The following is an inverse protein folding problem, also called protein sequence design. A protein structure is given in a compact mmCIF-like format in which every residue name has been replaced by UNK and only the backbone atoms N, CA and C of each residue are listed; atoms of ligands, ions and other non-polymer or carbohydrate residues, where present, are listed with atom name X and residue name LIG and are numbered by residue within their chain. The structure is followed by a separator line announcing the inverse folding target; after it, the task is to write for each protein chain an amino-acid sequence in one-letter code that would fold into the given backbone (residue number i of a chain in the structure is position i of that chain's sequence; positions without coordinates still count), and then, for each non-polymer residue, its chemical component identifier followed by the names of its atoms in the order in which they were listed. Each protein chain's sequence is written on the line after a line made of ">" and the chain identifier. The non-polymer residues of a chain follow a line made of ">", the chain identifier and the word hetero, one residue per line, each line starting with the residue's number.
data_IF_278723130721
#
_entry.id   IF_278723130721
#
_cell.length_a   1.000
_cell.length_b   1.000
_cell.length_c   1.000
_cell.angle_alpha   90.00
_cell.angle_beta   90.00
_cell.angle_gamma   90.00
#
_symmetry.space_group_name_H-M   'P 1'
#
loop_
_entity.id
_entity.type
_entity.pdbx_description
1 polymer ?
#
# COMPACT_ATOMS: atom_id res chain seq x y z
N UNK A 1 -34.99 33.98 34.33
CA UNK A 1 -34.09 32.97 33.61
C UNK A 1 -34.74 32.56 31.89
N UNK A 2 -33.41 33.37 31.29
CA UNK A 2 -34.08 32.30 29.79
C UNK A 2 -33.90 31.11 29.79
N UNK A 3 -34.52 29.95 29.59
CA UNK A 3 -34.18 28.48 29.16
C UNK A 3 -33.33 28.74 28.08
N UNK A 4 -32.35 27.91 27.65
CA UNK A 4 -31.81 27.67 26.25
C UNK A 4 -32.61 27.07 25.26
N UNK A 5 -32.95 27.81 24.33
CA UNK A 5 -33.57 27.15 23.04
C UNK A 5 -32.64 25.77 22.65
N UNK A 6 -33.18 24.99 23.06
CA UNK A 6 -32.70 23.73 22.18
C UNK A 6 -33.11 23.59 20.70
N UNK A 7 -32.35 24.26 19.70
CA UNK A 7 -32.61 24.02 18.70
C UNK A 7 -32.56 22.38 18.16
N UNK A 8 -34.15 22.42 17.70
CA UNK A 8 -33.58 20.43 17.46
C UNK A 8 -32.65 20.07 16.13
N UNK A 9 -32.28 19.07 16.58
CA UNK A 9 -31.78 18.62 15.07
C UNK A 9 -32.41 19.09 13.70
N UNK A 10 -33.45 18.11 13.90
CA UNK A 10 -34.51 18.71 12.56
C UNK A 10 -35.01 20.39 12.27
N UNK A 11 -34.19 21.02 12.80
CA UNK A 11 -34.56 22.87 12.43
C UNK A 11 -33.27 22.89 11.24
N UNK A 12 -32.63 22.04 11.16
CA UNK A 12 -31.57 21.93 10.33
C UNK A 12 -32.10 21.49 8.85
N UNK A 13 -31.46 22.21 7.55
CA UNK A 13 -32.08 21.48 6.48
C UNK A 13 -30.52 20.06 6.34
N UNK A 14 -31.50 19.49 5.30
CA UNK A 14 -30.78 17.77 5.05
C UNK A 14 -29.75 17.84 4.76
N UNK A 15 -28.94 19.03 4.24
CA UNK A 15 -27.92 19.06 3.63
C UNK A 15 -26.57 19.71 4.37
N UNK A 16 -26.99 20.09 5.77
CA UNK A 16 -26.16 20.47 7.15
C UNK A 16 -26.09 18.94 7.77
N UNK A 17 -27.60 18.02 7.73
CA UNK A 17 -27.47 16.91 9.04
C UNK A 17 -26.73 15.65 7.94
N UNK A 18 -26.26 16.54 6.54
CA UNK A 18 -25.33 15.36 5.48
C UNK A 18 -24.10 15.40 5.80
N UNK A 19 -23.83 16.92 6.24
CA UNK A 19 -22.30 17.52 5.97
C UNK A 19 -21.92 17.17 7.69
N UNK A 20 -23.04 17.24 8.51
CA UNK A 20 -22.17 16.71 9.79
C UNK A 20 -22.16 15.05 10.25
N UNK A 21 -22.69 14.54 9.25
CA UNK A 21 -22.44 13.17 8.66
C UNK A 21 -21.26 12.74 7.85
N UNK A 22 -20.71 13.34 7.18
CA UNK A 22 -19.75 13.10 6.46
C UNK A 22 -18.65 13.78 7.29
N UNK A 23 -18.32 14.40 8.08
CA UNK A 23 -17.45 14.70 9.12
C UNK A 23 -17.05 13.83 10.34
N UNK A 24 -18.51 13.08 10.78
CA UNK A 24 -18.05 12.19 11.70
C UNK A 24 -18.00 10.57 10.18
N UNK A 25 -18.12 10.40 9.60
CA UNK A 25 -17.58 9.38 8.93
C UNK A 25 -16.43 9.22 8.40
N UNK A 26 -15.64 8.62 8.50
CA UNK A 26 -14.15 7.56 8.49
C UNK A 26 -13.93 7.72 6.69
N UNK A 27 -14.68 7.68 6.06
CA UNK A 27 -14.23 8.10 4.77
C UNK A 27 -14.07 9.09 4.29
N UNK A 28 -15.51 9.61 4.62
CA UNK A 28 -15.59 11.20 3.61
C UNK A 28 -14.60 12.47 4.12
N UNK A 29 -14.27 11.90 5.67
CA UNK A 29 -13.66 13.36 6.33
C UNK A 29 -12.18 13.56 5.63
N UNK A 30 -11.86 12.76 4.78
CA UNK A 30 -10.25 12.72 4.34
C UNK A 30 -9.39 12.50 5.42
N UNK A 31 -9.73 12.27 6.81
CA UNK A 31 -8.95 11.74 7.31
C UNK A 31 -7.91 10.85 7.53
N UNK A 32 -6.78 10.62 7.59
CA UNK A 32 -5.56 9.74 7.30
C UNK A 32 -6.24 8.56 7.76
N UNK A 33 -6.95 7.57 7.28
CA UNK A 33 -7.53 6.17 7.96
C UNK A 33 -6.33 6.03 8.70
N UNK A 34 -6.92 5.68 10.08
CA UNK A 34 -5.97 4.86 10.75
C UNK A 34 -5.46 3.44 10.13
N UNK A 35 -4.58 3.49 9.91
CA UNK A 35 -4.01 2.03 9.08
C UNK A 35 -3.92 0.84 9.70
N UNK A 36 -4.52 0.93 10.89
CA UNK A 36 -4.70 -0.11 11.68
C UNK A 36 -6.18 -0.50 12.11
N UNK A 37 -6.64 -1.28 11.75
CA UNK A 37 -7.83 -1.46 12.04
C UNK A 37 -8.45 -1.57 13.75
N UNK A 38 -7.71 -1.69 14.24
CA UNK A 38 -7.71 -1.82 16.04
C UNK A 38 -6.28 -0.70 15.96
N UNK A 39 -6.27 0.84 16.64
CA UNK A 39 -5.35 1.19 17.50
C UNK A 39 -6.55 1.66 18.93
N UNK A 40 -6.39 0.81 19.81
CA UNK A 40 -7.10 0.97 21.30
C UNK A 40 -6.74 2.58 21.22
N UNK A 41 -5.70 3.12 20.50
CA UNK A 41 -5.14 4.38 21.50
C UNK A 41 -5.46 5.72 20.43
N UNK A 42 -6.86 5.09 19.11
CA UNK A 42 -7.27 6.35 18.45
C UNK A 42 -8.87 6.17 19.44
N UNK A 43 -9.08 7.30 20.64
CA UNK A 43 -10.05 7.03 20.57
C UNK A 43 -11.67 8.20 20.12
N UNK A 44 -11.24 8.60 19.44
CA UNK A 44 -11.66 9.61 18.33
C UNK A 44 -12.76 8.90 16.90
N UNK A 45 -12.24 7.25 16.41
CA UNK A 45 -12.95 6.94 15.31
C UNK A 45 -14.51 6.33 15.83
N UNK A 46 -13.95 5.76 16.82
CA UNK A 46 -15.12 4.79 17.30
C UNK A 46 -16.05 5.49 17.85
N UNK A 47 -15.73 7.21 18.54
CA UNK A 47 -16.85 7.74 19.25
C UNK A 47 -17.43 8.48 17.84
N UNK A 48 -17.18 9.19 16.91
CA UNK A 48 -17.73 9.41 15.56
C UNK A 48 -18.10 8.32 15.09
N UNK A 49 -18.41 7.09 14.62
CA UNK A 49 -18.77 6.17 14.39
C UNK A 49 -20.56 5.91 15.44
N UNK A 50 -19.78 5.50 16.63
CA UNK A 50 -20.98 5.36 17.48
C UNK A 50 -21.95 6.57 17.59
N UNK A 51 -21.42 8.47 17.07
CA UNK A 51 -22.44 9.40 16.82
C UNK A 51 -23.72 8.58 15.44
N UNK A 52 -22.84 8.50 14.63
CA UNK A 52 -23.52 8.14 13.88
C UNK A 52 -24.51 6.67 13.31
N UNK A 53 -23.75 5.89 14.34
CA UNK A 53 -25.50 4.82 15.07
C UNK A 53 -26.35 5.51 15.50
N UNK A 54 -26.08 6.01 17.10
CA UNK A 54 -26.82 6.91 17.29
C UNK A 54 -27.78 7.92 16.94
N UNK A 55 -27.21 8.16 15.63
CA UNK A 55 -28.15 9.23 14.67
C UNK A 55 -29.26 8.57 14.04
N UNK A 56 -28.53 7.51 13.55
CA UNK A 56 -29.46 6.35 12.32
C UNK A 56 -30.60 5.82 13.55
N UNK A 57 -30.17 5.53 14.60
CA UNK A 57 -31.08 4.78 15.88
C UNK A 57 -32.55 5.79 16.29
N UNK A 58 -31.76 6.96 16.50
CA UNK A 58 -32.67 8.27 16.88
C UNK A 58 -34.40 8.19 15.86
N UNK A 59 -34.21 8.23 14.95
CA UNK A 59 -35.56 8.21 14.38
C UNK A 59 -35.29 7.84 12.56
N UNK A 60 -36.44 7.96 12.05
CA UNK A 60 -36.51 7.36 10.36
C UNK A 60 -36.13 8.34 9.81
N UNK A 61 -36.36 9.86 9.75
CA UNK A 61 -35.47 10.61 9.08
C UNK A 61 -34.25 11.03 9.13
N UNK A 62 -33.01 10.71 10.18
CA UNK A 62 -32.36 10.57 10.35
C UNK A 62 -31.59 9.63 10.30
N UNK A 63 -31.90 8.37 9.95
CA UNK A 63 -31.74 7.14 9.76
C UNK A 63 -31.23 7.35 8.24
N UNK A 64 -32.29 7.53 7.08
CA UNK A 64 -32.31 7.93 6.21
C UNK A 64 -31.31 8.88 5.81
N UNK A 65 -30.43 9.72 6.22
CA UNK A 65 -29.27 10.53 5.71
C UNK A 65 -28.07 10.15 6.73
N UNK A 66 -28.44 9.12 8.04
CA UNK A 66 -27.20 8.88 8.59
C UNK A 66 -26.41 7.19 8.36
N UNK A 67 -27.49 6.52 8.49
CA UNK A 67 -27.35 5.14 7.78
C UNK A 67 -26.14 5.15 6.53
N UNK A 68 -26.57 6.02 5.57
CA UNK A 68 -25.63 5.42 4.34
C UNK A 68 -23.90 5.38 4.91
N UNK A 69 -24.18 6.81 5.41
CA UNK A 69 -22.53 6.90 5.85
C UNK A 69 -21.95 6.15 6.92
N UNK A 70 -23.09 5.38 7.84
CA UNK A 70 -22.50 4.14 8.93
C UNK A 70 -21.88 3.10 8.02
N UNK A 71 -22.07 2.63 6.65
CA UNK A 71 -22.06 1.65 5.80
C UNK A 71 -21.26 1.68 4.47
N UNK A 72 -20.20 3.84 4.27
CA UNK A 72 -18.86 3.90 3.72
C UNK A 72 -18.22 3.09 3.83
N UNK A 73 -17.60 2.62 5.04
CA UNK A 73 -16.83 1.84 5.78
C UNK A 73 -17.29 0.65 6.61
N UNK A 74 -17.81 -0.42 6.56
CA UNK A 74 -18.34 -1.32 7.59
C UNK A 74 -16.63 -1.14 8.33
N UNK A 75 -17.24 -1.23 9.66
CA UNK A 75 -16.29 -1.70 10.79
C UNK A 75 -17.14 -2.04 11.55
N UNK A 76 -16.57 -3.66 12.67
CA UNK A 76 -16.97 -4.32 14.05
C UNK A 76 -16.35 -5.50 13.55
N UNK A 77 -16.22 -6.36 14.86
CA UNK A 77 -16.02 -7.70 15.24
C UNK A 77 -17.00 -8.96 14.28
N UNK A 78 -18.09 -8.66 13.72
CA UNK A 78 -18.74 -9.73 13.21
C UNK A 78 -18.93 -9.52 11.52
N UNK A 79 -18.04 -10.17 10.67
CA UNK A 79 -18.24 -9.88 9.47
C UNK A 79 -19.18 -11.34 9.04
N UNK A 80 -19.73 -12.46 9.54
CA UNK A 80 -20.91 -13.02 9.06
C UNK A 80 -22.01 -11.95 9.43
N UNK A 81 -22.31 -11.31 10.40
CA UNK A 81 -23.23 -10.54 10.80
C UNK A 81 -23.47 -9.48 9.77
N UNK A 82 -21.83 -8.95 9.34
CA UNK A 82 -22.25 -7.74 8.25
C UNK A 82 -22.55 -8.32 6.68
N UNK A 83 -22.57 -9.44 6.45
CA UNK A 83 -22.69 -10.41 4.76
C UNK A 83 -24.20 -10.62 5.03
N UNK A 84 -24.77 -11.20 6.10
CA UNK A 84 -26.29 -11.32 6.15
C UNK A 84 -27.40 -10.32 6.69
N UNK A 85 -26.30 -9.21 7.00
CA UNK A 85 -27.19 -7.64 6.58
C UNK A 85 -27.75 -7.13 5.42
N UNK A 86 -26.41 -7.39 4.80
CA UNK A 86 -26.61 -6.77 3.60
C UNK A 86 -27.15 -7.73 2.40
N UNK A 87 -27.01 -8.96 2.71
CA UNK A 87 -28.05 -9.68 1.80
C UNK A 87 -29.33 -9.38 2.40
N UNK A 88 -29.59 -9.30 3.34
CA UNK A 88 -31.06 -9.42 3.93
C UNK A 88 -31.39 -8.05 3.32
N UNK A 89 -30.52 -6.71 3.71
CA UNK A 89 -30.80 -5.66 2.96
C UNK A 89 -30.22 -4.86 1.71
N UNK A 90 -29.96 -5.65 0.27
CA UNK A 90 -28.81 -4.90 -0.63
C UNK A 90 -28.72 -3.80 -1.20
N UNK A 91 -29.51 -2.73 -0.75
CA UNK A 91 -29.62 -1.33 -0.70
C UNK A 91 -28.31 -0.90 0.48
N UNK A 92 -28.00 -1.34 1.56
CA UNK A 92 -26.99 -1.26 2.44
C UNK A 92 -25.40 -1.50 1.76
N UNK A 93 -25.45 -2.53 0.77
CA UNK A 93 -24.60 -2.92 -0.02
C UNK A 93 -23.85 -1.67 -1.12
N UNK A 94 -24.64 -0.77 -1.69
CA UNK A 94 -24.61 -0.05 -2.35
C UNK A 94 -23.69 0.83 -1.55
N UNK A 95 -23.90 1.61 -0.56
CA UNK A 95 -23.42 2.45 0.55
C UNK A 95 -22.02 2.21 0.59
N UNK A 96 -21.70 0.63 0.33
CA UNK A 96 -20.37 0.32 1.00
C UNK A 96 -19.00 1.05 -0.30
N UNK A 97 -18.01 1.50 0.08
CA UNK A 97 -17.41 2.76 -0.33
C UNK A 97 -15.86 2.08 -0.55
N UNK A 98 -15.62 1.66 0.63
CA UNK A 98 -13.98 1.06 1.50
C UNK A 98 -14.57 -0.38 2.29
N UNK A 99 -13.88 -1.29 1.76
CA UNK A 99 -13.87 -2.10 2.54
C UNK A 99 -12.67 -3.12 3.12
N UNK A 100 -12.44 -2.92 4.18
CA UNK A 100 -11.15 -3.85 4.86
C UNK A 100 -11.36 -5.30 5.38
N UNK A 101 -10.52 -6.29 4.99
CA UNK A 101 -10.73 -8.05 5.24
C UNK A 101 -9.38 -7.97 5.73
N UNK A 102 -9.57 -8.36 7.57
CA UNK A 102 -8.91 -8.74 8.08
C UNK A 102 -8.57 -10.22 8.61
N UNK A 103 -7.55 -10.96 9.03
CA UNK A 103 -7.55 -11.98 9.58
C UNK A 103 -8.49 -11.93 11.10
N UNK A 104 -7.93 -10.65 11.99
CA UNK A 104 -9.07 -10.50 13.19
C UNK A 104 -10.76 -10.53 13.14
N UNK A 105 -11.36 -9.76 12.08
CA UNK A 105 -12.67 -9.71 11.87
C UNK A 105 -12.81 -11.41 11.42
N UNK A 106 -12.48 -12.20 11.12
CA UNK A 106 -12.51 -13.60 11.07
C UNK A 106 -12.38 -14.55 12.21
N UNK A 107 -11.15 -14.18 12.91
CA UNK A 107 -10.56 -14.73 14.36
C UNK A 107 -11.93 -14.69 15.43
N UNK A 108 -12.54 -13.40 15.01
CA UNK A 108 -13.38 -13.02 16.05
C UNK A 108 -14.49 -14.36 15.93
N UNK A 109 -14.44 -14.89 15.09
CA UNK A 109 -15.79 -15.86 14.55
C UNK A 109 -15.04 -17.33 14.40
N UNK A 110 -13.91 -17.62 14.78
CA UNK A 110 -13.05 -18.89 15.36
C UNK A 110 -13.40 -19.58 17.03
N UNK A 111 -13.45 -18.65 17.78
CA UNK A 111 -13.62 -19.21 19.08
C UNK A 111 -15.17 -19.63 19.37
N UNK A 112 -15.99 -19.57 18.62
CA UNK A 112 -17.44 -19.70 18.92
C UNK A 112 -17.85 -21.34 17.63
N UNK A 113 -16.82 -21.45 17.20
CA UNK A 113 -17.04 -22.67 16.08
C UNK A 113 -15.92 -23.38 16.63
N UNK A 114 -16.57 -24.50 18.15
CA UNK A 114 -15.19 -25.55 18.50
C UNK A 114 -14.82 -26.21 17.21
N UNK A 115 -15.28 -26.30 15.67
CA UNK A 115 -14.91 -27.59 15.01
C UNK A 115 -14.37 -26.17 13.68
N UNK A 116 -13.12 -26.44 13.38
CA UNK A 116 -13.30 -25.71 11.77
C UNK A 116 -13.94 -26.05 10.68
N UNK A 117 -14.28 -27.26 10.66
CA UNK A 117 -14.77 -28.03 9.41
C UNK A 117 -16.28 -27.70 10.03
N UNK A 118 -16.92 -27.26 10.29
CA UNK A 118 -18.66 -26.67 10.50
C UNK A 118 -17.92 -25.08 10.45
N UNK A 119 -17.20 -24.56 10.91
CA UNK A 119 -16.53 -22.89 10.49
C UNK A 119 -16.34 -22.98 8.97
N UNK A 120 -16.07 -23.85 8.14
CA UNK A 120 -15.71 -23.38 6.63
C UNK A 120 -17.11 -24.27 5.71
N UNK A 121 -17.52 -24.83 6.45
CA UNK A 121 -18.66 -25.54 6.29
C UNK A 121 -19.89 -24.30 5.89
N UNK A 122 -19.96 -23.41 6.83
CA UNK A 122 -20.44 -22.45 6.96
C UNK A 122 -20.16 -21.32 6.09
N UNK A 123 -18.72 -20.96 5.53
CA UNK A 123 -18.27 -20.23 4.80
C UNK A 123 -18.90 -20.35 3.21
N UNK A 124 -18.62 -21.79 3.20
CA UNK A 124 -18.88 -22.74 1.67
C UNK A 124 -20.55 -22.24 1.61
N UNK A 125 -21.08 -22.47 2.71
CA UNK A 125 -22.82 -22.44 2.85
C UNK A 125 -23.19 -21.25 2.05
N UNK A 126 -22.62 -19.85 2.21
CA UNK A 126 -22.72 -18.58 2.16
C UNK A 126 -22.05 -18.56 0.79
N UNK A 127 -20.82 -19.13 0.25
CA UNK A 127 -20.49 -18.92 -1.35
C UNK A 127 -21.54 -19.64 -1.68
N UNK A 128 -21.70 -20.55 -1.65
CA UNK A 128 -22.79 -21.68 -2.70
C UNK A 128 -24.24 -20.73 -2.79
N UNK A 129 -24.37 -19.49 -1.70
CA UNK A 129 -25.97 -19.37 -2.24
C UNK A 129 -26.02 -18.56 -3.20
N UNK A 130 -27.00 -18.55 -4.05
CA UNK A 130 -27.01 -17.76 -5.48
C UNK A 130 -26.40 -16.33 -5.71
N UNK A 131 -26.41 -15.93 -4.96
CA UNK A 131 -25.36 -14.20 -4.34
C UNK A 131 -24.06 -14.24 -5.59
N UNK A 132 -23.80 -15.53 -5.19
CA UNK A 132 -22.44 -15.94 -5.81
C UNK A 132 -22.37 -16.75 -7.32
N UNK A 133 -23.21 -16.65 -7.95
CA UNK A 133 -23.69 -17.72 -9.25
C UNK A 133 -22.41 -16.96 -10.06
N UNK A 134 -22.25 -15.89 -10.15
CA UNK A 134 -20.51 -15.38 -11.22
C UNK A 134 -19.27 -16.10 -10.89
N UNK A 135 -19.46 -16.50 -9.52
CA UNK A 135 -18.04 -16.67 -8.69
C UNK A 135 -17.83 -18.44 -8.85
N UNK A 136 -19.31 -19.02 -8.79
CA UNK A 136 -19.73 -20.12 -8.95
C UNK A 136 -18.76 -21.00 -9.78
N UNK A 137 -19.17 -20.08 -11.24
CA UNK A 137 -18.84 -20.68 -12.46
C UNK A 137 -17.69 -20.46 -13.27
N UNK A 138 -16.63 -19.57 -12.10
CA UNK A 138 -15.39 -19.90 -12.42
C UNK A 138 -14.88 -21.25 -12.09
N UNK A 139 -13.97 -21.48 -12.91
CA UNK A 139 -13.74 -23.31 -12.87
C UNK A 139 -12.38 -23.41 -12.01
N UNK A 140 -11.88 -22.06 -11.61
CA UNK A 140 -10.31 -21.77 -11.20
C UNK A 140 -11.15 -21.76 -9.35
N UNK A 141 -12.19 -21.66 -9.03
CA UNK A 141 -13.10 -22.20 -7.32
C UNK A 141 -12.78 -23.25 -7.16
N UNK A 142 -11.77 -23.17 -5.69
CA UNK A 142 -11.37 -24.45 -4.95
C UNK A 142 -12.16 -25.24 -4.29
N UNK A 143 -13.09 -25.58 -4.58
CA UNK A 143 -14.46 -26.42 -3.90
C UNK A 143 -14.00 -27.40 -3.79
N UNK A 144 -12.70 -28.20 -4.39
CA UNK A 144 -12.31 -29.20 -3.67
C UNK A 144 -11.12 -29.15 -2.35
N UNK A 145 -10.74 -28.00 -2.20
CA UNK A 145 -9.52 -27.72 -1.37
C UNK A 145 -9.73 -27.86 0.09
N UNK A 146 -11.03 -27.58 0.55
CA UNK A 146 -12.39 -27.70 1.58
C UNK A 146 -12.06 -28.84 2.01
N UNK A 147 -11.78 -30.11 1.73
CA UNK A 147 -12.09 -31.50 1.87
C UNK A 147 -10.15 -32.19 2.76
N UNK A 148 -9.44 -31.32 2.43
CA UNK A 148 -8.10 -32.29 2.87
C UNK A 148 -7.32 -31.48 3.09
N UNK A 149 -7.98 -30.31 4.04
CA UNK A 149 -6.96 -29.68 5.19
C UNK A 149 -6.57 -30.39 6.58
N UNK A 150 -6.55 -31.53 6.61
CA UNK A 150 -5.94 -32.37 7.72
C UNK A 150 -4.89 -32.28 8.20
N UNK A 151 -3.76 -31.90 7.48
CA UNK A 151 -2.24 -32.22 8.09
C UNK A 151 -1.50 -31.35 8.42
N UNK A 152 -0.64 -31.44 9.56
CA UNK A 152 0.26 -30.38 9.89
C UNK A 152 0.01 -29.16 10.28
N UNK A 153 1.11 -28.47 11.66
CA UNK A 153 0.66 -27.55 12.40
C UNK A 153 0.29 -26.09 11.53
N UNK A 154 -0.31 -26.07 10.52
CA UNK A 154 -0.59 -24.74 9.46
C UNK A 154 -2.03 -24.86 9.24
N UNK A 155 -2.69 -26.03 9.43
CA UNK A 155 -4.18 -26.27 9.15
C UNK A 155 -5.03 -24.80 9.74
N UNK A 156 -4.99 -24.27 10.78
CA UNK A 156 -5.25 -23.21 11.48
C UNK A 156 -5.72 -21.85 10.61
N UNK A 157 -4.52 -21.39 9.96
CA UNK A 157 -3.98 -20.44 9.12
C UNK A 157 -4.45 -20.81 8.00
N UNK A 158 -4.18 -21.37 7.03
CA UNK A 158 -4.82 -22.24 5.95
C UNK A 158 -6.14 -21.85 5.59
N UNK A 159 -6.70 -22.73 6.88
CA UNK A 159 -8.67 -22.62 7.11
C UNK A 159 -9.04 -21.55 6.99
N UNK A 160 -8.34 -20.04 7.72
CA UNK A 160 -8.61 -18.67 7.87
C UNK A 160 -8.39 -17.92 6.40
N UNK A 161 -7.16 -18.18 5.20
CA UNK A 161 -6.97 -18.04 3.95
C UNK A 161 -8.12 -18.49 3.48
N UNK A 162 -8.69 -19.91 3.41
CA UNK A 162 -9.49 -20.18 2.27
C UNK A 162 -11.24 -19.85 3.06
N UNK A 163 -11.22 -19.24 4.08
CA UNK A 163 -12.69 -18.91 5.06
C UNK A 163 -12.57 -17.59 4.13
N UNK A 164 -11.11 -16.15 4.27
CA UNK A 164 -10.91 -14.67 3.54
C UNK A 164 -11.43 -15.19 2.17
N UNK A 165 -10.68 -16.03 1.01
CA UNK A 165 -11.37 -16.27 -0.03
C UNK A 165 -12.89 -16.50 -0.22
N UNK A 166 -13.37 -17.12 0.50
CA UNK A 166 -14.94 -17.45 -0.19
C UNK A 166 -15.95 -15.99 0.12
N UNK A 167 -15.05 -15.78 1.82
CA UNK A 167 -16.09 -14.71 2.20
C UNK A 167 -15.79 -13.24 1.43
N UNK A 168 -14.75 -13.06 1.40
CA UNK A 168 -14.41 -11.93 0.14
C UNK A 168 -15.17 -12.14 -1.14
N UNK A 169 -14.91 -13.05 -1.74
CA UNK A 169 -16.19 -13.42 -2.83
C UNK A 169 -17.31 -13.24 -2.93
N UNK A 170 -17.69 -13.04 -2.00
CA UNK A 170 -19.69 -12.81 -1.13
C UNK A 170 -19.68 -11.70 -1.25
N UNK A 171 -18.63 -11.03 -0.42
CA UNK A 171 -18.97 -9.90 0.67
C UNK A 171 -18.59 -8.40 -0.95
N UNK A 172 -17.83 -9.02 -1.82
CA UNK A 172 -17.53 -8.08 -2.96
C UNK A 172 -18.94 -7.95 -3.95
N UNK A 173 -19.27 -9.27 -4.16
CA UNK A 173 -20.66 -9.22 -4.99
C UNK A 173 -22.12 -8.67 -4.25
N UNK A 174 -21.63 -8.08 -2.99
CA UNK A 174 -22.49 -7.43 -2.12
C UNK A 174 -22.35 -6.22 -2.16
N UNK A 175 -21.09 -5.75 -3.03
CA UNK A 175 -20.80 -4.35 -2.55
C UNK A 175 -20.63 -3.54 -3.81
N UNK A 176 -21.36 -3.32 -4.85
CA UNK A 176 -21.12 -2.86 -6.08
C UNK A 176 -20.45 -1.73 -6.78
N UNK A 177 -20.28 -1.21 -5.25
CA UNK A 177 -19.86 0.73 -5.57
C UNK A 177 -18.61 0.49 -4.62
N UNK A 178 -17.63 -0.28 -4.39
CA UNK A 178 -16.47 -0.27 -3.84
C UNK A 178 -15.30 0.57 -4.72
N UNK A 179 -15.09 1.11 -3.86
CA UNK A 179 -13.81 2.09 -4.61
C UNK A 179 -12.23 2.08 -4.05
N UNK A 180 -12.20 1.36 -2.83
CA UNK A 180 -11.30 0.76 -2.02
C UNK A 180 -11.21 -0.76 -1.53
N UNK A 181 -10.34 -1.72 -1.75
CA UNK A 181 -10.20 -2.46 -1.15
C UNK A 181 -8.59 -2.76 -0.40
N UNK A 182 -8.73 -3.36 1.30
CA UNK A 182 -7.67 -3.49 1.76
C UNK A 182 -7.85 -5.02 2.32
N UNK A 183 -6.67 -5.97 2.29
CA UNK A 183 -7.04 -6.93 2.37
C UNK A 183 -5.69 -7.47 3.51
N UNK A 184 -6.00 -7.94 4.63
CA UNK A 184 -5.10 -8.22 5.29
C UNK A 184 -4.75 -9.41 5.44
N UNK A 185 -3.13 -10.05 5.11
CA UNK A 185 -2.97 -12.14 4.93
C UNK A 185 -2.02 -12.40 6.24
N UNK A 186 -2.19 -13.28 6.87
CA UNK A 186 -1.47 -14.08 7.96
C UNK A 186 -1.31 -15.72 7.25
N UNK A 187 -1.46 -15.65 5.85
CA UNK A 187 -1.42 -17.14 5.53
C UNK A 187 -0.72 -17.25 4.62
N UNK A 188 -0.23 -18.35 3.80
CA UNK A 188 -0.50 -19.08 2.41
C UNK A 188 -1.76 -18.34 1.79
N UNK A 189 -1.82 -17.72 0.65
CA UNK A 189 -2.92 -17.17 0.05
C UNK A 189 -2.83 -17.41 -1.51
N UNK A 190 -4.21 -17.42 -1.81
CA UNK A 190 -4.34 -17.27 -3.23
C UNK A 190 -5.89 -16.93 -3.79
N UNK A 191 -5.61 -15.60 -3.92
CA UNK A 191 -7.02 -14.71 -4.56
C UNK A 191 -7.40 -15.09 -5.93
N UNK A 192 -7.37 -16.05 -6.39
CA UNK A 192 -7.44 -16.56 -7.65
C UNK A 192 -9.15 -16.99 -7.67
N UNK A 193 -10.07 -17.00 -6.77
CA UNK A 193 -11.55 -17.16 -6.90
C UNK A 193 -12.75 -16.26 -6.85
N UNK A 194 -12.00 -15.26 -7.45
CA UNK A 194 -12.66 -13.94 -7.45
C UNK A 194 -13.49 -13.22 -9.24
N UNK A 195 -14.59 -13.32 -9.59
CA UNK A 195 -14.96 -13.54 -10.70
C UNK A 195 -14.74 -12.14 -11.88
N UNK A 196 -13.71 -12.16 -12.62
CA UNK A 196 -13.24 -11.11 -13.65
C UNK A 196 -14.59 -10.21 -13.14
N UNK A 197 -14.41 -8.66 -13.55
CA UNK A 197 -15.89 -7.81 -13.53
C UNK A 197 -16.05 -7.36 -12.28
N UNK A 198 -16.18 -8.21 -11.31
CA UNK A 198 -17.26 -8.26 -10.05
C UNK A 198 -16.42 -7.11 -9.02
N UNK A 199 -15.58 -5.93 -9.21
CA UNK A 199 -15.34 -4.95 -8.67
C UNK A 199 -15.17 -3.52 -9.34
N UNK A 200 -16.22 -3.51 -10.50
CA UNK A 200 -16.17 -2.33 -11.69
C UNK A 200 -15.95 -0.95 -11.20
N UNK A 201 -15.74 -0.42 -9.84
CA UNK A 201 -15.64 0.60 -9.31
C UNK A 201 -14.58 0.82 -8.38
N UNK A 202 -13.68 -0.31 -8.40
CA UNK A 202 -12.51 -0.61 -7.58
C UNK A 202 -11.26 0.46 -7.99
N UNK A 203 -10.52 0.83 -7.57
CA UNK A 203 -9.72 2.42 -7.82
C UNK A 203 -8.38 2.05 -7.49
N UNK A 204 -8.87 1.56 -5.80
CA UNK A 204 -7.46 1.31 -4.82
C UNK A 204 -7.72 -0.15 -4.09
N UNK A 205 -6.60 -0.97 -4.31
CA UNK A 205 -5.71 -2.22 -3.97
C UNK A 205 -5.14 -1.92 -3.04
N UNK A 206 -4.72 -2.00 -1.62
CA UNK A 206 -4.28 -2.21 -0.56
C UNK A 206 -4.09 -3.99 -0.52
N UNK A 207 -2.82 -4.80 -0.47
CA UNK A 207 -3.12 -5.99 0.35
C UNK A 207 -1.23 -5.90 1.41
N UNK A 208 -1.40 -6.40 2.60
CA UNK A 208 -0.54 -6.62 3.54
C UNK A 208 -0.48 -7.57 4.23
N UNK A 209 0.78 -8.59 3.64
CA UNK A 209 0.95 -9.82 4.35
C UNK A 209 1.51 -9.40 5.91
N UNK A 210 1.31 -10.95 6.16
CA UNK A 210 2.62 -10.57 7.78
C UNK A 210 4.18 -11.34 7.56
N UNK A 211 4.58 -11.08 7.84
CA UNK A 211 6.39 -11.18 7.90
C UNK A 211 6.44 -13.08 7.79
N UNK A 212 5.65 -13.38 8.65
CA UNK A 212 5.85 -14.97 8.96
C UNK A 212 5.16 -15.77 7.39
N UNK A 213 4.80 -15.41 6.33
CA UNK A 213 3.97 -16.05 5.34
C UNK A 213 4.46 -15.44 3.93
N UNK A 214 6.04 -15.51 3.41
CA UNK A 214 6.67 -15.26 2.21
C UNK A 214 5.69 -16.13 1.29
N UNK A 215 4.99 -15.67 -0.20
CA UNK A 215 4.29 -16.18 -0.90
C UNK A 215 5.68 -16.33 -2.27
N UNK A 216 4.90 -17.74 -2.87
CA UNK A 216 5.80 -18.19 -4.14
C UNK A 216 5.64 -17.56 -5.20
N UNK A 217 4.68 -16.69 -5.83
CA UNK A 217 4.78 -15.51 -6.58
C UNK A 217 3.81 -14.61 -6.22
N UNK A 218 3.29 -13.61 -6.92
CA UNK A 218 2.39 -12.52 -7.25
C UNK A 218 1.38 -13.21 -8.13
N UNK A 219 1.30 -14.24 -8.66
CA UNK A 219 -0.34 -15.04 -9.42
C UNK A 219 -1.27 -15.01 -8.55
N UNK A 220 -0.97 -15.03 -7.44
CA UNK A 220 -1.93 -15.30 -6.38
C UNK A 220 -3.57 -13.70 -7.02
N UNK A 221 -2.56 -12.60 -7.10
CA UNK A 221 -3.45 -11.43 -7.00
C UNK A 221 -4.14 -11.76 -8.80
N UNK A 222 -4.01 -12.24 -9.86
CA UNK A 222 -3.71 -12.02 -11.23
C UNK A 222 -5.79 -11.64 -10.80
N UNK A 223 -6.37 -13.22 -10.37
CA UNK A 223 -7.82 -12.62 -10.40
C UNK A 223 -8.44 -11.27 -9.56
N UNK A 224 -8.24 -10.98 -8.75
CA UNK A 224 -8.42 -9.63 -8.40
C UNK A 224 -8.12 -8.42 -8.97
N UNK A 225 -6.87 -8.58 -9.90
CA UNK A 225 -6.51 -7.18 -10.90
C UNK A 225 -7.58 -7.51 -12.23
N UNK A 226 -8.18 -8.76 -12.52
CA UNK A 226 -8.83 -8.96 -14.12
C UNK A 226 -10.49 -8.46 -12.94
N UNK A 227 -10.74 -9.35 -11.69
CA UNK A 227 -11.67 -7.95 -11.28
C UNK A 227 -12.38 -6.72 -11.22
N UNK A 228 -11.20 -5.97 -11.37
CA UNK A 228 -10.89 -4.59 -11.21
C UNK A 228 -10.62 -3.83 -12.37
N UNK A 229 -11.29 -3.57 -13.34
CA UNK A 229 -10.84 -3.19 -14.77
C UNK A 229 -10.56 -1.38 -14.85
N UNK A 230 -10.78 -0.92 -13.56
CA UNK A 230 -10.81 0.54 -13.13
C UNK A 230 -9.38 0.75 -11.98
N UNK A 231 -8.98 -0.35 -11.94
CA UNK A 231 -7.94 -0.42 -10.75
C UNK A 231 -6.96 0.73 -11.29
N UNK A 232 -6.75 2.12 -10.17
CA UNK A 232 -5.69 3.06 -10.66
C UNK A 232 -4.31 2.73 -9.54
N UNK A 233 -4.49 2.42 -8.37
CA UNK A 233 -3.45 2.44 -7.26
C UNK A 233 -3.17 1.22 -6.94
N UNK A 234 -2.14 0.25 -6.57
CA UNK A 234 -1.57 -0.35 -6.08
C UNK A 234 -0.97 -0.30 -4.82
N UNK A 235 -1.09 -1.11 -3.71
CA UNK A 235 0.17 -1.15 -2.21
C UNK A 235 -0.07 -2.28 -1.65
N UNK A 236 1.38 -2.72 -1.61
CA UNK A 236 1.59 -4.02 -1.42
C UNK A 236 2.74 -3.84 -0.25
N UNK A 237 2.12 -4.68 1.11
CA UNK A 237 2.82 -4.13 2.38
C UNK A 237 3.16 -5.42 2.87
N UNK A 238 4.35 -5.23 3.41
CA UNK A 238 5.20 -6.61 3.70
C UNK A 238 5.54 -7.75 3.32
N UNK A 239 5.97 -7.48 1.83
CA UNK A 239 5.45 -8.47 1.05
C UNK A 239 6.86 -9.39 0.74
N UNK A 240 6.83 -10.53 1.06
CA UNK A 240 8.79 -11.45 0.39
C UNK A 240 8.04 -12.63 -0.19
N UNK A 241 9.05 -12.93 -1.17
CA UNK A 241 9.06 -14.18 -2.25
C UNK A 241 10.44 -15.07 -1.77
N UNK A 242 9.56 -16.18 -1.39
CA UNK A 242 10.37 -17.43 -1.10
C UNK A 242 11.40 -17.94 -2.46
N UNK A 243 10.72 -18.25 -3.45
CA UNK A 243 11.68 -18.47 -4.79
C UNK A 243 11.73 -17.06 -5.78
N UNK A 244 12.91 -17.13 -5.05
CA UNK A 244 13.35 -15.14 -6.20
C UNK A 244 13.69 -15.57 -7.75
N UNK A 245 14.04 -16.91 -7.82
CA UNK A 245 14.53 -17.43 -9.22
C UNK A 245 13.25 -17.91 -10.32
N UNK A 246 12.30 -18.27 -9.39
CA UNK A 246 11.22 -18.98 -10.41
C UNK A 246 10.87 -17.29 -11.17
N UNK A 247 10.33 -17.62 -12.50
CA UNK A 247 10.17 -16.52 -13.69
C UNK A 247 8.24 -16.18 -12.95
N UNK A 248 7.82 -14.67 -12.77
CA UNK A 248 6.15 -15.46 -12.19
C UNK A 248 5.42 -15.42 -13.78
N UNK A 249 4.66 -15.83 -13.50
CA UNK A 249 3.79 -15.98 -14.39
C UNK A 249 3.52 -14.79 -15.27
N UNK A 250 3.23 -14.81 -16.45
CA UNK A 250 2.36 -13.63 -17.53
C UNK A 250 1.58 -12.90 -16.90
N UNK A 251 0.46 -13.41 -15.46
CA UNK A 251 -0.68 -12.87 -15.12
C UNK A 251 -0.84 -11.68 -14.34
N UNK A 252 0.41 -11.24 -13.63
CA UNK A 252 0.41 -10.15 -13.05
C UNK A 252 0.90 -8.34 -13.83
N UNK A 253 -0.58 -8.79 -14.35
CA UNK A 253 -0.63 -7.19 -15.28
C UNK A 253 -2.05 -5.96 -15.00
N UNK A 254 -1.80 -4.96 -15.40
CA UNK A 254 -2.89 -3.95 -15.47
C UNK A 254 -2.52 -3.15 -16.23
N UNK A 255 -3.51 -2.32 -17.61
CA UNK A 255 -3.62 -1.94 -18.28
C UNK A 255 -4.44 -0.15 -18.06
N UNK A 256 -4.61 -0.43 -16.84
CA UNK A 256 -4.91 1.33 -16.12
C UNK A 256 -4.51 1.59 -14.93
N UNK A 257 -3.31 0.52 -14.17
CA UNK A 257 -2.98 1.07 -13.04
C UNK A 257 -1.60 2.18 -12.88
N UNK A 258 -1.88 3.22 -12.48
CA UNK A 258 -0.50 4.57 -12.44
C UNK A 258 -0.06 4.42 -12.03
N UNK A 259 -0.31 3.61 -10.38
CA UNK A 259 0.74 4.16 -9.39
C UNK A 259 0.92 2.71 -8.28
N UNK A 260 2.35 2.34 -7.85
CA UNK A 260 2.49 1.13 -7.50
C UNK A 260 3.07 1.86 -6.21
N UNK A 261 2.98 1.16 -4.95
CA UNK A 261 3.93 1.43 -3.59
C UNK A 261 3.86 0.07 -3.48
N UNK A 262 4.86 0.13 -3.12
CA UNK A 262 5.89 -1.42 -2.55
C UNK A 262 6.30 -0.55 -0.75
N UNK A 263 5.77 -1.02 0.43
CA UNK A 263 5.88 -0.95 1.53
C UNK A 263 6.35 -1.97 1.84
N UNK A 264 7.87 -1.74 2.67
CA UNK A 264 8.32 -3.02 3.79
C UNK A 264 8.60 -4.41 2.57
N UNK A 265 8.69 -4.26 1.45
CA UNK A 265 8.78 -5.29 0.58
C UNK A 265 10.11 -5.67 0.32
N UNK A 266 10.52 -6.88 -0.04
CA UNK A 266 11.64 -7.72 -0.83
C UNK A 266 10.94 -8.64 -1.90
N UNK A 267 11.84 -8.14 -3.13
CA UNK A 267 11.30 -8.75 -4.13
C UNK A 267 12.71 -8.46 -5.05
N UNK A 268 12.72 -9.72 -5.56
CA UNK A 268 14.07 -10.38 -6.30
C UNK A 268 13.88 -9.26 -7.88
N UNK A 269 14.88 -9.15 -8.92
CA UNK A 269 15.19 -8.12 -9.95
C UNK A 269 14.20 -8.40 -10.84
N UNK A 270 13.96 -9.96 -11.06
CA UNK A 270 12.99 -10.86 -11.64
C UNK A 270 11.50 -9.98 -11.90
N UNK A 271 10.91 -9.94 -10.02
CA UNK A 271 9.97 -9.50 -9.92
C UNK A 271 9.34 -8.34 -10.18
N UNK A 272 10.33 -7.26 -10.02
CA UNK A 272 10.36 -6.07 -10.41
C UNK A 272 10.37 -5.68 -11.89
N UNK A 273 11.40 -6.56 -12.14
CA UNK A 273 10.89 -6.42 -14.17
C UNK A 273 9.85 -6.94 -14.73
N UNK A 274 9.00 -7.67 -13.77
CA UNK A 274 7.86 -8.47 -14.24
C UNK A 274 6.48 -7.04 -13.93
N UNK A 275 7.18 -6.60 -13.12
CA UNK A 275 6.28 -5.12 -12.13
C UNK A 275 6.05 -3.95 -13.70
N UNK A 276 7.03 -3.77 -13.42
CA UNK A 276 7.61 -2.80 -14.66
C UNK A 276 7.05 -3.02 -16.22
N UNK A 277 7.05 -4.30 -16.42
CA UNK A 277 6.39 -4.84 -18.09
C UNK A 277 4.62 -5.18 -17.36
N UNK A 278 4.43 -5.69 -16.51
CA UNK A 278 3.20 -5.68 -16.38
C UNK A 278 2.15 -4.42 -16.51
N UNK A 279 2.54 -3.36 -16.06
CA UNK A 279 2.03 -2.04 -16.14
C UNK A 279 2.37 -0.89 -17.12
N UNK A 280 1.86 -1.17 -18.29
CA UNK A 280 2.21 0.00 -18.72
C UNK A 280 2.23 1.12 -19.02
N UNK A 281 1.19 1.57 -17.99
CA UNK A 281 0.91 3.09 -17.53
C UNK A 281 1.20 3.80 -16.07
N UNK A 282 2.21 2.97 -15.45
CA UNK A 282 2.94 3.31 -14.68
C UNK A 282 3.79 4.54 -14.47
N UNK A 283 3.04 5.84 -13.77
CA UNK A 283 3.51 6.87 -13.54
C UNK A 283 4.46 7.12 -12.35
N UNK A 284 3.80 6.39 -11.39
CA UNK A 284 4.69 6.50 -9.65
C UNK A 284 4.84 4.82 -9.49
N UNK A 285 5.92 4.86 -8.99
CA UNK A 285 6.65 3.89 -8.30
C UNK A 285 7.55 4.38 -6.75
N UNK A 286 6.79 3.68 -6.20
CA UNK A 286 7.54 3.62 -4.83
C UNK A 286 7.46 2.30 -3.87
N UNK A 287 8.44 2.30 -3.67
CA UNK A 287 9.29 1.04 -2.97
C UNK A 287 10.34 1.22 -2.01
N UNK A 288 10.36 0.38 -0.65
CA UNK A 288 11.12 0.52 0.45
C UNK A 288 11.08 -1.18 1.03
N UNK A 289 11.92 -0.81 1.97
CA UNK A 289 13.08 -2.22 2.39
C UNK A 289 13.31 -2.31 3.82
N UNK A 290 12.69 -2.97 4.67
CA UNK A 290 13.62 -2.42 6.31
C UNK A 290 14.97 -2.97 6.25
N UNK A 291 15.42 -1.55 7.63
CA UNK A 291 17.19 -2.45 7.65
C UNK A 291 17.51 -3.96 8.01
N UNK A 292 16.21 -4.36 9.10
CA UNK A 292 16.79 -5.58 9.90
C UNK A 292 16.23 -6.99 9.13
N UNK A 293 16.22 -6.83 7.88
CA UNK A 293 16.17 -8.47 6.78
C UNK A 293 17.42 -8.48 6.97
N UNK A 294 17.65 -8.99 7.89
CA UNK A 294 18.72 -10.37 7.23
C UNK A 294 18.79 -11.31 6.48
N UNK A 295 19.15 -11.07 5.32
CA UNK A 295 18.91 -12.17 4.44
C UNK A 295 18.90 -13.62 4.97
N UNK A 296 17.22 -13.81 4.43
CA UNK A 296 17.08 -15.63 4.85
C UNK A 296 18.79 -16.51 4.02
N UNK A 297 19.21 -17.12 5.53
CA UNK A 297 20.10 -17.47 5.55
C UNK A 297 20.84 -18.30 4.14
N UNK A 298 20.96 -17.53 3.26
CA UNK A 298 21.46 -18.48 1.66
C UNK A 298 22.67 -18.54 1.75
N UNK A 299 23.29 -19.69 2.16
CA UNK A 299 24.12 -20.56 1.01
C UNK A 299 24.20 -21.00 -0.13
N UNK A 300 23.50 -19.65 -1.16
CA UNK A 300 23.91 -19.50 -2.55
C UNK A 300 24.83 -18.91 -2.55
N UNK A 301 25.80 -18.99 -2.56
CA UNK A 301 26.85 -17.81 -2.87
C UNK A 301 27.21 -18.00 -4.70
N UNK A 302 26.28 -18.48 -5.72
CA UNK A 302 26.55 -18.27 -6.90
C UNK A 302 25.43 -17.87 -7.80
N UNK A 303 25.23 -16.19 -7.29
CA UNK A 303 25.30 -15.57 -8.50
C UNK A 303 25.25 -14.05 -8.16
N UNK A 304 26.59 -13.17 -8.48
CA UNK A 304 26.65 -12.19 -8.54
C UNK A 304 26.31 -11.36 -9.60
N UNK A 305 24.91 -11.54 -10.23
CA UNK A 305 24.60 -10.16 -11.01
C UNK A 305 24.50 -9.21 -10.38
N UNK A 306 25.06 -8.41 -10.44
CA UNK A 306 25.03 -6.70 -10.27
C UNK A 306 24.39 -6.76 -11.54
N UNK A 307 22.61 -6.33 -10.90
CA UNK A 307 21.61 -5.93 -11.40
C UNK A 307 21.19 -4.23 -11.21
N UNK A 308 21.22 -3.22 -11.89
CA UNK A 308 21.08 -2.02 -12.08
C UNK A 308 19.52 -1.61 -12.19
N UNK A 309 19.32 -1.30 -11.07
CA UNK A 309 18.08 -0.93 -10.72
C UNK A 309 17.32 -0.12 -11.71
N UNK A 310 18.61 0.84 -12.39
CA UNK A 310 18.23 1.70 -13.44
C UNK A 310 17.49 0.68 -14.45
N UNK A 311 18.08 -0.40 -15.18
CA UNK A 311 17.97 -1.16 -16.38
C UNK A 311 16.22 -1.45 -16.46
N UNK A 312 15.55 -1.33 -15.49
CA UNK A 312 14.15 -2.08 -14.75
C UNK A 312 13.72 -0.86 -14.65
N UNK A 313 14.02 0.15 -14.50
CA UNK A 313 13.81 1.99 -14.27
C UNK A 313 12.89 2.07 -15.77
N UNK A 314 14.41 2.47 -16.60
CA UNK A 314 14.38 2.55 -18.22
C UNK A 314 12.95 1.94 -18.49
N UNK A 315 13.00 0.45 -18.64
CA UNK A 315 11.47 0.05 -18.88
C UNK A 315 10.36 0.99 -19.23
N UNK A 316 10.29 1.86 -18.14
CA UNK A 316 9.32 2.75 -18.35
C UNK A 316 9.63 4.44 -18.13
N UNK A 317 10.77 4.17 -18.65
CA UNK A 317 11.24 5.71 -19.04
C UNK A 317 10.29 6.76 -19.65
N UNK A 318 9.14 6.56 -20.31
CA UNK A 318 8.77 7.28 -20.93
C UNK A 318 7.32 7.32 -20.80
N UNK A 319 6.74 6.48 -19.08
CA UNK A 319 5.96 7.12 -18.37
C UNK A 319 5.97 7.47 -16.98
N UNK A 320 7.17 7.03 -16.11
CA UNK A 320 7.19 7.20 -15.21
C UNK A 320 7.46 8.67 -14.72
N UNK A 321 7.04 8.78 -13.76
CA UNK A 321 7.54 11.04 -13.78
C UNK A 321 7.52 10.93 -12.42
N UNK A 322 7.26 9.82 -11.11
CA UNK A 322 7.47 9.96 -9.69
C UNK A 322 8.37 8.55 -8.97
N UNK A 323 8.95 8.60 -8.28
CA UNK A 323 9.85 7.65 -7.95
C UNK A 323 10.73 7.81 -6.47
N UNK A 324 10.52 6.68 -6.03
CA UNK A 324 10.86 7.32 -4.44
C UNK A 324 11.68 5.59 -4.43
N UNK A 325 12.52 5.59 -3.83
CA UNK A 325 13.24 4.02 -3.65
C UNK A 325 14.24 4.47 -2.31
N UNK A 326 13.44 4.02 -1.08
CA UNK A 326 13.81 4.11 0.29
C UNK A 326 14.58 2.41 0.91
N UNK A 327 15.73 3.00 1.25
CA UNK A 327 16.08 1.78 1.78
C UNK A 327 17.49 1.93 2.58
N UNK A 328 16.72 2.30 3.89
CA UNK A 328 17.38 2.65 5.19
C UNK A 328 18.37 1.62 5.67
N UNK A 329 19.61 1.82 5.79
CA UNK A 329 20.50 0.93 6.68
C UNK A 329 21.20 -0.21 5.68
N UNK A 330 21.02 -1.12 4.45
CA UNK A 330 21.79 -1.88 3.92
C UNK A 330 23.00 -1.86 4.15
N UNK A 331 23.75 -2.31 4.89
CA UNK A 331 25.12 -2.72 5.50
C UNK A 331 26.33 -2.16 4.12
N UNK A 332 27.35 -1.86 4.60
CA UNK A 332 28.15 -1.30 3.52
C UNK A 332 29.28 -2.29 3.14
N UNK A 333 29.07 -3.01 3.88
CA UNK A 333 29.80 -4.67 3.66
C UNK A 333 29.88 -5.71 1.95
N UNK A 334 28.83 -5.38 1.18
CA UNK A 334 28.67 -6.12 0.00
C UNK A 334 28.47 -5.65 -1.15
N UNK A 335 29.85 -5.28 -1.78
CA UNK A 335 29.51 -4.24 -3.05
C UNK A 335 28.50 -5.41 -4.17
N UNK A 336 27.71 -4.41 -4.34
CA UNK A 336 26.54 -5.26 -5.93
C UNK A 336 25.13 -4.47 -5.92
N UNK A 337 24.49 -4.69 -4.51
CA UNK A 337 23.27 -4.90 -5.32
C UNK A 337 22.16 -4.05 -5.25
N UNK A 338 22.33 -2.55 -4.58
CA UNK A 338 21.22 -1.47 -5.80
C UNK A 338 22.31 -0.30 -5.71
N UNK A 339 22.66 0.06 -6.74
CA UNK A 339 23.80 1.16 -7.04
C UNK A 339 22.99 2.02 -8.13
N UNK A 340 22.58 3.60 -8.17
CA UNK A 340 21.95 3.89 -9.18
C UNK A 340 23.04 4.56 -9.74
N UNK A 341 23.19 4.53 -11.36
CA UNK A 341 24.26 5.03 -11.63
C UNK A 341 23.49 6.54 -13.13
N UNK A 342 22.61 6.27 -13.90
CA UNK A 342 21.97 7.16 -14.03
C UNK A 342 20.34 6.26 -14.67
N UNK A 343 19.88 7.98 -15.11
CA UNK A 343 18.20 8.10 -15.13
C UNK A 343 18.69 9.14 -16.34
N UNK A 344 19.70 9.60 -16.81
CA UNK A 344 19.14 10.95 -17.82
C UNK A 344 18.70 10.79 -19.07
N UNK A 345 18.44 9.60 -19.36
CA UNK A 345 17.52 8.77 -20.26
C UNK A 345 15.50 9.09 -20.07
N UNK A 346 15.49 9.32 -18.70
CA UNK A 346 14.02 9.34 -18.21
C UNK A 346 13.40 10.52 -18.26
N UNK A 347 13.01 10.94 -19.35
CA UNK A 347 12.50 12.30 -20.27
C UNK A 347 11.67 12.92 -19.31
N UNK A 348 10.50 11.93 -18.80
CA UNK A 348 9.34 12.23 -17.80
C UNK A 348 9.48 12.40 -16.79
N UNK A 349 10.66 12.11 -15.96
CA UNK A 349 10.38 11.89 -14.83
C UNK A 349 10.74 13.22 -14.30
N UNK A 350 10.16 13.97 -12.99
CA UNK A 350 9.51 14.83 -12.31
C UNK A 350 9.86 15.31 -11.12
N UNK A 351 9.84 13.98 -10.36
CA UNK A 351 10.33 13.27 -9.51
C UNK A 351 11.06 12.35 -8.79
N UNK A 352 12.23 12.49 -7.96
CA UNK A 352 13.12 11.76 -7.57
C UNK A 352 13.36 12.12 -5.87
N UNK A 353 13.20 10.85 -5.16
CA UNK A 353 13.41 10.91 -3.46
C UNK A 353 14.18 9.07 -3.73
N UNK A 354 15.63 9.72 -3.14
CA UNK A 354 16.10 8.29 -2.88
C UNK A 354 16.71 8.35 -1.46
N UNK A 355 17.35 7.08 -0.77
CA UNK A 355 18.18 7.10 0.04
C UNK A 355 19.74 7.34 -0.10
N UNK A 356 20.07 8.00 0.38
CA UNK A 356 21.74 8.62 0.31
C UNK A 356 22.88 7.41 0.05
N UNK A 357 22.23 6.05 0.67
CA UNK A 357 23.22 5.18 0.82
C UNK A 357 23.16 4.24 -0.58
N UNK A 358 22.39 4.84 -1.54
CA UNK A 358 21.99 4.04 -3.22
C UNK A 358 23.03 4.99 -3.44
N UNK A 359 23.64 6.26 -3.59
CA UNK A 359 24.61 6.71 -4.07
C UNK A 359 25.78 6.92 -3.51
N UNK A 360 25.92 6.50 -2.13
CA UNK A 360 27.32 6.48 -1.70
C UNK A 360 28.42 5.22 -2.20
N UNK A 361 27.29 4.17 -2.35
CA UNK A 361 27.90 2.78 -3.43
C UNK A 361 28.93 3.15 -4.17
N UNK A 362 28.95 4.45 -5.38
CA UNK A 362 29.29 4.58 -6.49
C UNK A 362 30.47 4.77 -5.87
N UNK A 363 31.45 5.36 -4.73
CA UNK A 363 32.58 5.87 -4.32
C UNK A 363 33.44 4.85 -3.76
N UNK A 364 32.64 3.35 -3.58
CA UNK A 364 33.45 2.16 -3.22
C UNK A 364 33.87 1.14 -3.91
N UNK A 365 33.81 1.52 -5.66
CA UNK A 365 34.30 1.07 -6.93
C UNK A 365 35.30 1.70 -7.29
N UNK A 366 36.76 1.43 -7.88
CA UNK A 366 37.84 1.85 -8.41
C UNK A 366 37.63 2.68 -9.88
N UNK A 367 36.37 3.23 -9.90
CA UNK A 367 36.20 4.24 -10.57
C UNK A 367 35.21 5.01 -10.74
N UNK A 368 35.27 6.79 -10.44
CA UNK A 368 34.48 7.08 -10.07
C UNK A 368 33.07 7.44 -11.22
N UNK A 369 31.85 6.77 -10.28
CA UNK A 369 30.55 7.23 -11.15
C UNK A 369 30.38 8.58 -11.90
N UNK A 370 29.12 8.49 -12.59
CA UNK A 370 28.44 9.70 -12.86
C UNK A 370 27.86 10.38 -11.85
N UNK A 371 28.34 11.92 -11.42
CA UNK A 371 27.84 12.81 -10.83
C UNK A 371 26.28 12.60 -10.63
N UNK A 372 25.68 13.34 -9.50
CA UNK A 372 24.26 13.86 -9.85
C UNK A 372 23.69 14.56 -10.60
N UNK A 373 24.76 15.53 -11.21
CA UNK A 373 24.55 16.31 -12.14
C UNK A 373 24.41 15.84 -13.55
N UNK A 374 24.80 14.55 -13.86
CA UNK A 374 24.71 13.81 -14.72
C UNK A 374 23.73 12.42 -14.73
N UNK A 375 23.57 12.63 -13.70
CA UNK A 375 22.70 11.19 -13.48
C UNK A 375 21.40 11.41 -13.81
N UNK A 376 20.62 12.68 -13.36
CA UNK A 376 19.34 13.42 -13.46
C UNK A 376 19.18 14.00 -14.93
N UNK A 377 18.05 13.51 -14.89
CA UNK A 377 17.27 14.22 -16.53
C UNK A 377 16.75 15.42 -16.30
N UNK A 378 17.20 16.68 -17.76
CA UNK A 378 16.39 17.78 -17.31
C UNK A 378 15.05 18.29 -16.94
N UNK A 379 13.85 16.94 -16.83
CA UNK A 379 12.95 16.92 -16.49
C UNK A 379 12.58 17.46 -14.63
N UNK A 380 13.42 17.37 -14.41
CA UNK A 380 13.42 16.72 -13.07
C UNK A 380 13.00 18.25 -12.07
N UNK A 381 11.65 18.36 -11.62
CA UNK A 381 11.37 19.24 -10.68
C UNK A 381 11.32 19.24 -8.95
N UNK A 382 11.40 17.81 -8.52
CA UNK A 382 12.04 17.92 -6.90
C UNK A 382 12.88 16.69 -7.15
N UNK A 383 13.99 17.05 -6.17
CA UNK A 383 15.45 15.96 -5.58
C UNK A 383 15.26 16.01 -4.48
N UNK A 384 15.17 14.54 -3.62
CA UNK A 384 15.29 14.50 -2.53
C UNK A 384 15.93 13.50 -2.28
N UNK A 385 17.04 13.51 -1.23
CA UNK A 385 17.93 12.61 -0.41
C UNK A 385 17.32 12.43 1.02
N UNK A 386 17.39 11.23 1.41
CA UNK A 386 16.64 10.48 2.78
C UNK A 386 17.71 9.48 3.27
N UNK A 387 17.54 9.77 4.65
CA UNK A 387 18.44 8.39 4.75
C UNK A 387 19.71 9.06 5.62
N UNK A 388 20.71 8.37 5.92
CA UNK A 388 22.05 8.43 6.64
C UNK A 388 22.83 9.62 5.53
N UNK A 389 24.09 10.15 6.37
CA UNK A 389 24.60 11.68 5.68
C UNK A 389 25.89 10.76 5.71
N UNK A 390 26.04 11.13 4.22
CA UNK A 390 27.55 10.70 3.57
C UNK A 390 27.94 12.01 3.02
N UNK A 391 28.59 12.33 3.37
CA UNK A 391 29.83 13.94 3.25
C UNK A 391 29.72 13.56 1.62
N UNK A 392 30.26 12.60 0.91
CA UNK A 392 30.39 12.79 -0.38
C UNK A 392 29.74 12.66 -1.25
N UNK A 393 28.67 12.21 -0.89
CA UNK A 393 27.22 12.31 -1.62
C UNK A 393 27.02 13.72 -0.62
N UNK A 394 26.82 14.54 -0.10
CA UNK A 394 26.55 16.13 0.00
C UNK A 394 27.01 16.94 -0.81
N UNK A 395 28.29 16.76 -1.03
CA UNK A 395 29.39 17.65 -1.53
C UNK A 395 28.69 17.60 -3.39
N UNK A 396 28.31 16.24 -3.71
CA UNK A 396 27.64 16.17 -4.70
C UNK A 396 26.23 17.03 -5.10
N UNK A 397 25.73 16.63 -4.07
CA UNK A 397 24.19 17.40 -4.17
C UNK A 397 24.45 19.21 -4.15
N UNK A 398 25.14 19.69 -2.90
CA UNK A 398 25.46 20.93 -2.92
C UNK A 398 25.91 21.31 -4.48
N UNK A 399 27.38 20.57 -4.94
CA UNK A 399 27.52 21.16 -6.97
C UNK A 399 26.27 21.01 -7.71
N UNK A 400 25.41 20.23 -7.37
CA UNK A 400 24.51 20.47 -8.18
C UNK A 400 23.29 21.35 -8.21
N UNK A 401 22.99 21.35 -7.11
CA UNK A 401 22.49 22.84 -6.49
C UNK A 401 22.80 23.82 -7.30
N UNK A 402 23.97 24.06 -6.57
CA UNK A 402 25.06 25.62 -7.38
C UNK A 402 24.78 25.70 -8.76
N UNK A 403 24.90 24.69 -9.71
CA UNK A 403 24.44 24.66 -10.99
C UNK A 403 23.44 24.34 -11.98
N UNK A 404 22.18 24.08 -10.79
CA UNK A 404 20.87 23.62 -10.88
C UNK A 404 20.12 24.47 -12.23
N UNK A 405 20.65 26.01 -12.15
CA UNK A 405 19.94 26.98 -13.36
C UNK A 405 20.61 26.88 -14.78
N UNK A 406 21.30 25.92 -14.57
CA UNK A 406 21.95 25.65 -16.37
C UNK A 406 21.64 24.00 -16.33
N UNK A 407 21.87 23.23 -15.73
CA UNK A 407 21.68 21.48 -15.51
C UNK A 407 20.31 21.15 -15.53
N UNK A 408 19.35 21.73 -14.36
CA UNK A 408 18.23 21.22 -13.99
C UNK A 408 16.97 22.69 -14.18
N UNK A 409 17.24 22.83 -15.29
CA UNK A 409 16.38 24.47 -15.61
C UNK A 409 14.62 24.36 -14.70
N UNK A 410 14.32 22.74 -14.68
CA UNK A 410 12.96 22.92 -14.35
C UNK A 410 12.83 22.32 -12.57
N UNK A 411 14.09 22.19 -12.05
CA UNK A 411 14.24 22.22 -10.32
C UNK A 411 13.56 23.02 -9.39
N UNK A 412 12.65 23.09 -8.92
CA UNK A 412 12.06 23.92 -8.15
C UNK A 412 12.40 23.38 -6.41
N UNK A 413 12.57 22.32 -5.94
CA UNK A 413 12.20 21.59 -4.77
C UNK A 413 13.69 20.82 -4.81
N UNK A 414 14.27 21.23 -3.66
CA UNK A 414 15.15 20.04 -3.39
C UNK A 414 14.88 19.68 -1.39
N UNK A 415 14.75 17.98 -1.44
CA UNK A 415 14.23 17.72 0.03
C UNK A 415 15.51 17.00 0.63
N UNK A 416 16.17 17.27 2.02
CA UNK A 416 16.98 16.72 3.00
C UNK A 416 16.67 16.18 4.19
N UNK A 417 15.93 15.07 4.27
CA UNK A 417 15.13 14.37 5.52
C UNK A 417 15.81 13.30 5.71
N UNK A 418 15.91 13.45 7.22
CA UNK A 418 16.52 12.60 8.25
C UNK A 418 17.61 12.66 8.59
N UNK A 419 18.24 13.18 7.70
CA UNK A 419 20.05 13.53 8.21
C UNK A 419 20.48 13.74 9.55
N UNK A 420 20.17 13.71 10.49
CA UNK A 420 20.40 14.52 11.74
C UNK A 420 20.59 13.35 13.23
N UNK A 421 19.89 11.84 12.75
CA UNK A 421 19.80 10.87 13.62
C UNK A 421 21.23 10.28 13.62
N UNK A 422 22.30 10.15 13.16
CA UNK A 422 23.35 9.37 12.94
C UNK A 422 24.54 10.50 13.24
N UNK A 423 24.06 11.70 12.65
CA UNK A 423 25.34 12.72 12.33
C UNK A 423 24.96 13.66 13.24
N UNK A 424 24.88 13.99 14.32
CA UNK A 424 24.34 15.41 14.76
C UNK A 424 25.29 16.86 14.61
N UNK A 425 26.56 16.50 14.38
CA UNK A 425 27.60 17.36 14.82
C UNK A 425 27.97 17.95 13.04
N UNK A 426 27.66 17.32 12.11
CA UNK A 426 27.96 17.92 10.80
C UNK A 426 26.20 18.02 9.84
N UNK A 427 25.36 17.51 10.69
CA UNK A 427 23.58 17.82 9.99
C UNK A 427 23.29 19.08 9.92
N UNK A 428 24.11 19.93 11.07
CA UNK A 428 23.13 21.49 11.32
C UNK A 428 24.28 22.35 10.06
N UNK A 429 25.00 21.73 9.89
CA UNK A 429 26.18 22.31 8.95
C UNK A 429 25.81 22.30 7.67
N UNK A 430 25.62 21.02 6.90
CA UNK A 430 24.88 20.82 5.64
C UNK A 430 23.31 21.27 5.66
N UNK A 431 23.02 21.87 6.29
CA UNK A 431 21.37 22.17 6.58
C UNK A 431 21.61 23.65 5.63
N UNK A 432 22.08 23.97 6.69
CA UNK A 432 22.90 25.47 6.36
C UNK A 432 23.35 25.81 5.17
N UNK A 433 24.37 25.09 4.35
CA UNK A 433 24.69 24.93 3.36
C UNK A 433 24.04 25.42 2.43
N UNK A 434 22.93 23.75 2.34
CA UNK A 434 21.87 23.90 1.29
C UNK A 434 20.76 24.79 1.82
N UNK A 435 20.70 25.33 2.81
CA UNK A 435 19.54 26.41 2.54
C UNK A 435 20.54 27.38 1.78
N UNK A 436 21.52 28.24 2.27
CA UNK A 436 22.19 28.94 1.05
C UNK A 436 22.15 28.78 0.21
N UNK A 437 22.98 27.54 -0.72
CA UNK A 437 22.59 27.34 -2.29
C UNK A 437 21.24 27.36 -2.32
N UNK A 438 20.15 26.54 -2.25
CA UNK A 438 18.98 27.15 -2.66
C UNK A 438 18.26 28.28 -2.50
N UNK A 439 18.46 29.30 -1.69
CA UNK A 439 18.15 30.23 -1.59
C UNK A 439 18.97 31.60 -2.86
N UNK A 440 20.03 31.01 -3.05
CA UNK A 440 20.88 31.88 -4.25
C UNK A 440 20.70 31.24 -5.38
N UNK A 441 19.91 30.48 -5.74
CA UNK A 441 19.07 29.90 -6.92
C UNK A 441 17.54 29.98 -6.78
N UNK A 442 17.30 30.52 -6.14
CA UNK A 442 15.76 30.51 -5.91
C UNK A 442 15.04 29.13 -5.78
N UNK A 443 15.52 27.82 -5.21
CA UNK A 443 15.11 26.82 -4.91
C UNK A 443 14.27 26.54 -3.16
N UNK A 444 13.49 25.74 -3.63
CA UNK A 444 12.32 25.37 -1.93
C UNK A 444 13.35 24.63 -1.66
N UNK A 445 14.05 24.61 -0.25
CA UNK A 445 14.43 23.76 0.59
C UNK A 445 13.36 22.56 1.83
N UNK A 446 13.33 21.53 1.77
CA UNK A 446 12.50 20.93 2.93
C UNK A 446 12.95 20.43 3.57
N UNK A 447 13.08 20.04 5.32
CA UNK A 447 13.89 19.07 5.55
C UNK A 447 12.71 18.08 6.15
N UNK A 448 11.06 18.46 5.53
CA UNK A 448 10.85 17.17 6.69
C UNK A 448 10.36 16.27 5.41
N UNK A 449 10.91 14.86 6.02
CA UNK A 449 10.36 14.05 4.86
C UNK A 449 9.09 13.37 3.94
N UNK A 450 9.13 13.52 2.83
CA UNK A 450 8.04 14.08 1.97
C UNK A 450 6.78 12.58 2.69
N UNK A 451 5.54 13.27 2.54
CA UNK A 451 4.93 12.02 2.56
C UNK A 451 4.29 10.65 1.68
N UNK A 452 5.14 10.57 0.78
CA UNK A 452 5.17 9.56 -0.38
C UNK A 452 6.11 8.73 0.12
N UNK A 453 7.25 9.16 0.84
CA UNK A 453 8.11 8.35 1.77
C UNK A 453 7.67 7.79 3.02
N UNK A 454 6.93 8.32 3.64
CA UNK A 454 6.01 8.25 5.60
C UNK A 454 6.40 6.86 5.49
N UNK A 455 7.27 6.12 6.09
CA UNK A 455 6.88 4.64 6.04
C UNK A 455 6.80 3.67 5.07
N UNK A 456 7.49 3.66 4.24
CA UNK A 456 8.28 2.87 3.20
C UNK A 456 8.87 1.55 3.29
N UNK A 457 9.79 2.08 4.04
CA UNK A 457 10.59 0.67 4.36
C UNK A 457 10.49 1.02 6.16
N UNK A 458 9.41 1.43 6.90
CA UNK A 458 9.32 0.51 8.17
C UNK A 458 8.59 -1.02 8.33
N UNK A 459 8.38 -1.47 8.69
CA UNK A 459 7.40 -2.79 9.34
C UNK A 459 6.40 -2.20 9.16
N UNK A 460 5.39 -2.72 8.75
CA UNK A 460 4.12 -2.08 9.81
C UNK A 460 4.27 -3.31 11.01
N UNK A 461 4.01 -2.78 12.57
CA UNK A 461 4.48 -3.64 13.52
C UNK A 461 3.19 -4.33 13.42
N UNK A 462 3.05 -6.03 13.42
CA UNK A 462 1.84 -6.70 13.90
C UNK A 462 2.33 -6.62 15.79
N UNK A 463 1.83 -6.16 16.32
CA UNK A 463 1.82 -6.62 17.75
C UNK A 463 0.40 -7.37 17.87
N UNK A 464 1.20 -7.93 18.53
CA UNK A 464 -0.23 -9.01 18.84
C UNK A 464 -1.56 -8.35 20.02
#
# INVERSE_FOLDING_TARGET
>A
MATPSFTHLFSFPEEIIDILCQQLCPHCSERASPRHFFRYEERKPAHDRNCLLALSLSCKELRRISQPHLYHRPMGHGFFGFIDTIAGTPALGRHVKELCLNEHMIRCLLPKYDDQVKFLAQCNKRYCTHLCEPAQTNQTAPVDQFRNATEYFGERRRTVGNAINCLMSVAVSLTPMLNKLEIHLESDWKLSSIPSGCLPNLKKLTITVSWSFPTDDLDGLAGLLDAAPRLERIELVNLEVRDATKKPKTSFCHDTVNEITLRSCMLHITQLEAIMRGFPKLQTFRIGAPNHCKRADTRSQDTALLYRIEDLLMLRSDTLKHLTLDFPGIHLDHPGEIVLQDLSGMKVLETLYIDSGMLYRRWQGHRPGRRICQLLPTSIKEFGLMGSAYPLVHDEVLESINISASVFPLLKKVVVAEFGKKWLVDGDKWERMFASACEAQNLELSSEMPQSSQGLALPEPYRD
#
